data_IF_963281015750
#
_entry.id   IF_963281015750
#
_cell.length_a   1.000
_cell.length_b   1.000
_cell.length_c   1.000
_cell.angle_alpha   90.00
_cell.angle_beta   90.00
_cell.angle_gamma   90.00
#
_symmetry.space_group_name_H-M   'P 1'
#
loop_
_entity.id
_entity.type
_entity.pdbx_description
1 polymer ?
#
# COMPACT_ATOMS: atom_id res chain seq x y z
N UNK A 1 -24.89 -19.00 31.15
CA UNK A 1 -24.15 -17.94 31.99
C UNK A 1 -23.09 -17.95 31.13
N UNK A 2 -22.97 -18.26 29.65
CA UNK A 2 -21.90 -18.02 28.37
C UNK A 2 -22.15 -16.76 27.52
N UNK A 3 -23.65 -16.58 27.03
CA UNK A 3 -24.08 -15.83 26.39
C UNK A 3 -23.53 -14.46 26.28
N UNK A 4 -22.44 -13.97 26.95
CA UNK A 4 -22.25 -12.93 26.94
C UNK A 4 -20.85 -13.07 26.83
N UNK A 5 -19.87 -14.24 26.24
CA UNK A 5 -18.83 -14.39 26.20
C UNK A 5 -18.30 -13.71 24.50
N UNK A 6 -18.55 -12.24 24.31
CA UNK A 6 -17.88 -11.81 23.17
C UNK A 6 -16.14 -11.85 23.19
N UNK A 7 -15.42 -13.33 22.78
CA UNK A 7 -14.29 -13.09 22.30
C UNK A 7 -13.61 -11.94 21.14
N UNK A 8 -13.56 -11.09 21.53
CA UNK A 8 -13.06 -9.91 20.31
C UNK A 8 -11.68 -10.87 19.17
N UNK A 9 -12.53 -10.79 17.94
CA UNK A 9 -11.50 -11.27 16.83
C UNK A 9 -10.72 -10.30 16.31
N UNK A 10 -9.62 -10.38 17.10
CA UNK A 10 -8.16 -9.50 16.90
C UNK A 10 -7.92 -9.47 15.28
N UNK A 11 -8.17 -10.64 15.15
CA UNK A 11 -6.80 -11.08 13.17
C UNK A 11 -8.10 -11.76 13.03
N UNK A 12 -7.89 -11.54 11.38
CA UNK A 12 -8.94 -12.19 10.44
C UNK A 12 -7.82 -12.09 9.37
N UNK A 13 -8.33 -13.32 9.06
CA UNK A 13 -7.45 -13.54 7.31
C UNK A 13 -8.38 -14.34 7.00
N UNK A 14 -8.91 -14.29 5.49
CA UNK A 14 -9.54 -14.64 4.88
C UNK A 14 -8.50 -15.53 3.61
N UNK A 15 -8.69 -16.55 3.16
CA UNK A 15 -8.71 -17.11 2.33
C UNK A 15 -9.32 -17.80 0.84
N UNK A 16 -8.90 -17.68 -0.18
CA UNK A 16 -9.76 -17.99 -1.24
C UNK A 16 -8.89 -18.52 -2.72
N UNK A 17 -9.26 -19.78 -2.90
CA UNK A 17 -8.98 -20.65 -3.99
C UNK A 17 -9.60 -19.50 -5.65
N UNK A 18 -10.53 -18.98 -5.63
CA UNK A 18 -11.08 -18.54 -6.08
C UNK A 18 -10.67 -16.85 -6.47
N UNK A 19 -11.06 -16.32 -7.72
CA UNK A 19 -11.06 -14.90 -7.98
C UNK A 19 -12.15 -14.12 -7.47
N UNK A 20 -12.45 -13.48 -6.15
CA UNK A 20 -13.40 -12.82 -5.61
C UNK A 20 -13.58 -11.35 -6.51
N UNK A 21 -14.74 -11.17 -6.31
CA UNK A 21 -15.25 -9.59 -6.91
C UNK A 21 -14.95 -8.70 -5.43
N UNK A 22 -14.91 -7.15 -5.86
CA UNK A 22 -14.61 -6.73 -4.99
C UNK A 22 -16.12 -6.34 -4.30
N UNK A 23 -17.69 -6.80 -4.83
CA UNK A 23 -18.84 -6.38 -4.54
C UNK A 23 -18.84 -7.96 -3.46
N UNK A 24 -18.22 -8.83 -3.87
CA UNK A 24 -18.38 -10.04 -3.03
C UNK A 24 -17.67 -10.18 -1.88
N UNK A 25 -16.41 -9.26 -1.67
CA UNK A 25 -15.65 -8.82 -0.46
C UNK A 25 -16.25 -7.66 0.13
N UNK A 26 -17.24 -6.98 -0.51
CA UNK A 26 -18.03 -5.79 0.53
C UNK A 26 -18.91 -6.14 1.14
N UNK A 27 -19.65 -7.36 0.99
CA UNK A 27 -20.82 -8.06 1.25
C UNK A 27 -20.08 -9.18 2.67
N UNK A 28 -18.95 -9.84 1.90
CA UNK A 28 -19.27 -10.25 3.59
C UNK A 28 -18.08 -9.80 4.34
N UNK A 29 -17.43 -8.11 4.11
CA UNK A 29 -17.17 -7.58 4.90
C UNK A 29 -18.39 -6.82 5.91
N UNK A 30 -19.28 -6.43 5.24
CA UNK A 30 -20.61 -5.90 5.44
C UNK A 30 -21.26 -6.76 6.67
N UNK A 31 -21.16 -8.17 6.00
CA UNK A 31 -22.06 -9.34 6.98
C UNK A 31 -21.38 -9.62 7.98
N UNK A 32 -20.05 -9.78 8.20
CA UNK A 32 -18.99 -9.93 9.06
C UNK A 32 -19.01 -8.81 10.26
N UNK A 33 -19.04 -7.75 10.09
CA UNK A 33 -18.94 -6.56 10.47
C UNK A 33 -20.32 -6.17 11.48
N UNK A 34 -21.78 -6.45 10.82
CA UNK A 34 -22.98 -6.57 11.80
C UNK A 34 -23.04 -7.38 12.79
N UNK A 35 -22.30 -8.65 12.57
CA UNK A 35 -22.85 -10.03 13.51
C UNK A 35 -21.22 -10.45 14.08
N UNK A 36 -20.04 -9.96 13.77
CA UNK A 36 -19.14 -11.27 14.43
C UNK A 36 -18.06 -10.19 15.55
N UNK A 37 -17.13 -8.98 14.38
CA UNK A 37 -16.57 -8.17 14.12
C UNK A 37 -16.79 -7.30 15.89
N UNK A 38 -16.34 -7.10 16.61
CA UNK A 38 -16.23 -5.78 17.62
C UNK A 38 -15.38 -4.97 17.29
N UNK A 39 -15.06 -3.65 17.63
CA UNK A 39 -14.13 -2.60 17.40
C UNK A 39 -12.81 -3.09 17.73
N UNK A 40 -12.58 -4.23 18.37
CA UNK A 40 -11.21 -4.62 18.68
C UNK A 40 -10.25 -5.24 17.81
N UNK A 41 -10.68 -5.52 16.49
CA UNK A 41 -9.91 -5.94 15.19
C UNK A 41 -8.52 -5.28 14.89
N UNK A 42 -7.41 -5.75 15.04
CA UNK A 42 -6.15 -5.60 14.41
C UNK A 42 -5.63 -5.73 13.46
N UNK A 43 -5.98 -6.96 12.99
CA UNK A 43 -5.64 -7.00 11.67
C UNK A 43 -6.48 -7.74 11.19
N UNK A 44 -6.25 -7.27 10.00
CA UNK A 44 -7.28 -7.89 8.39
C UNK A 44 -6.40 -8.14 7.50
N UNK A 45 -6.19 -9.53 6.93
CA UNK A 45 -5.40 -9.89 5.49
C UNK A 45 -6.26 -10.89 4.82
N UNK A 46 -6.23 -10.93 3.28
CA UNK A 46 -6.87 -11.55 2.40
C UNK A 46 -6.08 -12.35 1.82
N UNK A 47 -5.74 -13.50 1.51
CA UNK A 47 -4.79 -13.88 0.68
C UNK A 47 -6.16 -14.69 -0.31
N UNK A 48 -5.50 -14.73 -1.69
CA UNK A 48 -5.97 -15.03 -2.81
C UNK A 48 -4.58 -15.89 -3.81
N UNK A 49 -5.14 -16.96 -3.66
CA UNK A 49 -4.43 -18.22 -4.73
C UNK A 49 -4.73 -17.93 -6.07
N UNK A 50 -5.64 -17.16 -6.66
CA UNK A 50 -6.02 -17.20 -8.19
C UNK A 50 -5.93 -15.63 -8.19
N UNK A 51 -5.12 -14.66 -9.03
CA UNK A 51 -5.42 -13.31 -8.94
C UNK A 51 -5.85 -13.07 -10.33
N UNK A 52 -6.85 -12.49 -10.45
CA UNK A 52 -7.35 -11.76 -11.72
C UNK A 52 -7.65 -10.07 -12.43
N UNK A 53 -7.08 -9.45 -13.28
CA UNK A 53 -6.89 -8.09 -13.22
C UNK A 53 -7.99 -7.63 -14.44
N UNK A 54 -9.07 -7.83 -13.83
CA UNK A 54 -10.50 -7.05 -14.27
C UNK A 54 -10.94 -6.05 -13.27
N UNK A 55 -11.76 -5.05 -13.86
CA UNK A 55 -12.13 -3.80 -13.15
C UNK A 55 -13.23 -4.15 -12.52
N UNK A 56 -14.25 -5.17 -12.74
CA UNK A 56 -14.75 -5.50 -11.60
C UNK A 56 -14.68 -6.70 -10.26
N UNK A 57 -12.79 -7.00 -10.21
CA UNK A 57 -12.43 -7.03 -8.81
C UNK A 57 -11.87 -6.24 -8.78
N UNK A 58 -11.99 -4.93 -9.04
CA UNK A 58 -10.88 -3.62 -8.62
C UNK A 58 -11.41 -2.72 -7.16
N UNK A 59 -10.78 -3.10 -6.25
CA UNK A 59 -11.43 -2.39 -5.21
C UNK A 59 -11.71 -0.98 -5.29
N UNK A 60 -12.70 -0.41 -4.15
CA UNK A 60 -13.28 0.74 -4.29
C UNK A 60 -13.39 1.28 -2.89
N UNK A 61 -13.51 2.77 -2.75
CA UNK A 61 -13.72 3.24 -1.10
C UNK A 61 -14.69 2.48 -0.73
N UNK A 62 -15.89 1.77 -0.99
CA UNK A 62 -17.13 0.94 -0.53
C UNK A 62 -16.55 -0.12 -0.06
N UNK A 63 -15.97 -0.67 -1.02
CA UNK A 63 -15.02 -2.00 -0.50
C UNK A 63 -14.56 -2.28 0.71
N UNK A 64 -14.14 -1.31 1.57
CA UNK A 64 -13.09 -0.61 2.97
C UNK A 64 -14.22 -0.18 3.36
N UNK A 65 -15.01 0.50 3.35
CA UNK A 65 -16.24 0.93 4.39
C UNK A 65 -16.81 0.15 5.39
N UNK A 66 -16.77 -1.10 5.41
CA UNK A 66 -17.03 -2.25 6.56
C UNK A 66 -15.83 -1.80 7.90
N UNK A 67 -14.59 -2.10 7.06
CA UNK A 67 -13.08 -2.07 8.08
C UNK A 67 -12.85 -0.72 8.54
N UNK A 68 -13.35 0.69 7.96
CA UNK A 68 -13.25 2.08 8.57
C UNK A 68 -13.44 2.41 10.29
N UNK A 69 -14.37 1.59 10.76
CA UNK A 69 -14.81 1.62 11.61
C UNK A 69 -14.20 1.32 12.80
N UNK A 70 -12.90 -0.11 12.01
CA UNK A 70 -11.93 -0.71 13.05
C UNK A 70 -10.81 0.23 13.66
N UNK A 71 -10.70 1.39 14.43
CA UNK A 71 -9.48 2.30 14.36
C UNK A 71 -8.63 1.40 15.25
N UNK A 72 -8.17 0.14 15.78
CA UNK A 72 -7.20 -0.87 16.28
C UNK A 72 -6.77 -1.22 15.23
N UNK A 73 -7.00 -1.20 13.89
CA UNK A 73 -6.50 -1.80 12.79
C UNK A 73 -5.11 -1.13 13.08
N UNK A 74 -3.98 -2.65 13.31
CA UNK A 74 -2.31 -2.35 12.96
C UNK A 74 -2.43 -3.17 11.94
N UNK A 75 -2.40 -3.91 10.91
CA UNK A 75 -2.45 -4.81 9.81
C UNK A 75 -3.19 -4.75 8.79
N UNK A 76 -3.33 -4.34 7.84
CA UNK A 76 -4.00 -4.37 6.59
C UNK A 76 -3.44 -4.75 5.47
N UNK A 77 -3.73 -6.23 4.93
CA UNK A 77 -2.86 -6.90 4.01
C UNK A 77 -3.87 -7.35 2.31
N UNK A 78 -3.90 -6.44 1.52
CA UNK A 78 -4.31 -6.77 0.50
C UNK A 78 -3.63 -6.57 -1.00
N UNK A 79 -2.27 -7.06 -0.34
CA UNK A 79 -1.18 -7.02 -1.46
C UNK A 79 -2.24 -7.88 -3.44
N UNK A 80 -2.61 -8.35 -3.31
CA UNK A 80 -3.79 -9.36 -4.39
C UNK A 80 -4.45 -8.44 -4.98
N UNK A 81 -5.14 -7.75 -4.71
CA UNK A 81 -6.31 -6.60 -5.13
C UNK A 81 -5.85 -5.67 -6.21
N UNK A 82 -6.73 -5.51 -7.11
CA UNK A 82 -6.60 -4.63 -8.22
C UNK A 82 -7.11 -2.93 -7.31
N UNK A 83 -6.13 -2.39 -6.97
CA UNK A 83 -6.39 -0.73 -6.56
C UNK A 83 -6.67 0.37 -7.35
N UNK A 84 -6.78 -0.27 -8.61
CA UNK A 84 -7.27 1.22 -9.52
C UNK A 84 -8.01 2.09 -10.00
N UNK A 85 -9.35 1.77 -8.92
CA UNK A 85 -10.77 2.56 -8.33
C UNK A 85 -10.41 3.51 -7.42
N UNK A 86 -9.41 3.49 -6.46
CA UNK A 86 -8.38 3.94 -5.45
C UNK A 86 -7.95 5.66 -6.05
N UNK A 87 -8.60 6.52 -5.19
CA UNK A 87 -7.81 8.01 -5.67
C UNK A 87 -7.59 8.36 -4.61
N UNK A 88 -6.68 9.44 -4.38
CA UNK A 88 -5.96 9.72 -3.14
C UNK A 88 -6.88 10.04 -1.75
N UNK A 89 -8.29 11.16 -2.42
CA UNK A 89 -9.40 11.20 -1.36
C UNK A 89 -9.53 10.52 -0.93
N UNK A 90 -9.89 8.94 -2.06
CA UNK A 90 -11.01 7.61 -1.16
C UNK A 90 -9.66 7.13 -0.28
N UNK A 91 -8.38 6.71 -0.64
CA UNK A 91 -7.40 6.84 0.04
C UNK A 91 -7.15 7.45 1.42
N UNK A 92 -7.13 8.66 1.84
CA UNK A 92 -7.26 9.26 2.39
C UNK A 92 -8.14 9.18 3.72
N UNK A 93 -9.51 9.11 3.12
CA UNK A 93 -10.28 8.72 3.86
C UNK A 93 -10.31 7.59 4.89
N UNK A 94 -10.00 6.63 3.94
CA UNK A 94 -9.97 5.12 4.22
C UNK A 94 -8.32 5.01 5.45
N UNK A 95 -7.53 5.40 5.21
CA UNK A 95 -6.40 5.29 6.41
C UNK A 95 -6.69 6.17 7.52
N UNK A 96 -7.18 7.53 6.97
CA UNK A 96 -7.73 8.27 8.92
C UNK A 96 -8.56 7.54 9.57
N UNK A 97 -9.10 6.50 9.05
CA UNK A 97 -9.81 5.49 10.27
C UNK A 97 -9.28 5.02 10.51
N UNK A 98 -7.68 4.59 10.13
CA UNK A 98 -6.93 3.46 10.89
C UNK A 98 -5.32 4.17 11.78
N UNK A 99 -5.72 5.34 12.21
CA UNK A 99 -4.36 6.20 13.28
C UNK A 99 -3.30 4.75 13.73
N UNK A 100 -3.76 4.05 13.95
CA UNK A 100 -2.89 2.75 14.70
C UNK A 100 -2.25 1.84 13.80
N UNK A 101 -2.19 2.12 12.25
CA UNK A 101 -1.50 1.49 11.66
C UNK A 101 -0.48 1.14 11.39
N UNK A 102 0.25 -0.05 11.12
CA UNK A 102 2.05 -0.26 11.44
C UNK A 102 2.01 -0.78 9.81
N UNK A 103 1.32 -1.90 9.53
CA UNK A 103 1.99 -2.50 7.87
C UNK A 103 0.26 -2.57 6.93
N UNK A 104 0.97 -1.77 5.81
CA UNK A 104 -0.38 -1.46 4.81
C UNK A 104 0.60 -2.20 3.95
N UNK A 105 -0.57 -2.91 3.16
CA UNK A 105 -0.05 -4.04 1.61
C UNK A 105 -1.36 -3.78 0.68
N UNK A 106 -1.70 -2.61 -0.07
CA UNK A 106 -2.68 -2.33 -0.95
C UNK A 106 -1.62 -2.51 -2.69
N UNK A 107 -2.34 -3.84 -3.10
CA UNK A 107 -2.05 -4.11 -4.52
C UNK A 107 -0.87 -4.55 -5.38
N UNK A 108 0.34 -4.66 -4.35
CA UNK A 108 1.30 -4.34 -4.72
C UNK A 108 2.16 -6.04 -5.42
N UNK A 109 1.29 -6.96 -5.08
CA UNK A 109 1.52 -8.14 -5.49
C UNK A 109 1.40 -8.15 -7.00
N UNK A 110 0.84 -7.47 -8.09
CA UNK A 110 0.36 -7.51 -9.01
C UNK A 110 0.85 -6.52 -10.49
N UNK A 111 0.69 -7.02 -11.56
CA UNK A 111 0.75 -5.98 -12.84
C UNK A 111 -0.50 -5.54 -12.87
N UNK A 112 -0.73 -4.17 -13.14
CA UNK A 112 -2.01 -3.60 -13.22
C UNK A 112 -2.56 -3.29 -14.73
N UNK A 113 -3.61 -3.71 -15.27
CA UNK A 113 -4.00 -3.42 -16.48
C UNK A 113 -4.66 -2.08 -16.44
N UNK A 114 -4.90 -1.73 -15.34
CA UNK A 114 -5.85 -0.05 -15.62
C UNK A 114 -4.52 0.54 -14.65
N UNK A 115 -3.97 1.35 -15.03
CA UNK A 115 -3.17 2.61 -14.32
C UNK A 115 -3.87 2.88 -12.56
N UNK A 116 -3.00 2.87 -11.54
CA UNK A 116 -2.90 3.34 -10.94
C UNK A 116 -3.83 4.78 -10.62
N UNK A 117 -4.46 5.23 -9.35
CA UNK A 117 -4.69 6.84 -9.89
C UNK A 117 -4.56 7.52 -8.28
N UNK A 118 -4.24 6.31 -7.67
CA UNK A 118 -3.30 6.82 -6.59
C UNK A 118 -2.15 7.57 -6.85
N UNK A 119 -1.54 8.99 -6.37
CA UNK A 119 -0.51 9.58 -6.63
C UNK A 119 0.45 9.50 -5.63
N UNK A 120 1.70 10.08 -5.85
CA UNK A 120 2.27 10.14 -4.72
C UNK A 120 2.21 11.12 -3.50
N UNK A 121 0.84 12.04 -4.23
CA UNK A 121 0.34 12.57 -2.66
C UNK A 121 -0.36 11.55 -2.05
N UNK A 122 -1.06 10.72 -2.48
CA UNK A 122 -1.83 9.34 -1.79
C UNK A 122 -0.56 8.93 -0.76
N UNK A 123 0.69 8.54 -0.92
CA UNK A 123 1.54 8.12 -0.20
C UNK A 123 2.25 9.02 0.91
N UNK A 124 2.03 10.17 0.87
CA UNK A 124 2.18 11.59 1.43
C UNK A 124 0.84 11.17 2.76
N UNK A 125 -0.16 11.17 2.02
CA UNK A 125 -1.49 10.90 2.91
C UNK A 125 -1.64 9.96 3.61
N UNK A 126 -0.64 8.96 3.33
CA UNK A 126 -1.19 7.71 4.52
C UNK A 126 0.16 7.56 5.12
N UNK A 127 1.24 7.85 4.73
CA UNK A 127 2.36 8.77 5.97
C UNK A 127 2.33 9.63 6.74
N UNK A 128 1.29 10.52 6.82
CA UNK A 128 0.97 11.99 7.70
C UNK A 128 -0.39 11.02 8.51
N UNK A 129 -0.69 10.46 7.77
CA UNK A 129 -2.34 9.47 8.77
C UNK A 129 -1.98 8.81 9.86
N UNK A 130 -0.71 7.92 9.52
CA UNK A 130 -0.49 6.74 10.04
C UNK A 130 1.32 6.51 10.55
N UNK A 131 1.13 7.19 11.68
CA UNK A 131 2.76 7.50 12.41
C UNK A 131 3.16 6.70 12.62
N UNK A 132 2.76 5.66 13.13
CA UNK A 132 3.03 4.53 13.10
C UNK A 132 3.76 3.12 12.20
N UNK A 133 3.58 3.48 10.90
CA UNK A 133 3.76 2.89 9.80
C UNK A 133 5.17 2.54 9.47
N UNK A 134 5.79 1.32 9.50
CA UNK A 134 6.83 0.66 9.53
C UNK A 134 6.33 -0.21 8.27
N UNK A 135 5.91 -0.70 7.79
CA UNK A 135 5.92 -1.91 5.87
C UNK A 135 5.01 -0.84 5.44
N UNK A 136 5.19 -0.66 3.87
CA UNK A 136 4.11 -0.05 3.06
C UNK A 136 4.40 -0.50 1.78
N UNK A 137 3.35 -1.29 1.39
CA UNK A 137 2.99 -1.67 0.10
C UNK A 137 1.54 -1.16 -0.51
N UNK A 138 2.05 0.12 -1.88
CA UNK A 138 1.24 0.59 -2.37
C UNK A 138 1.85 0.84 -3.70
N UNK A 139 0.87 0.58 -4.64
CA UNK A 139 0.75 0.86 -6.03
C UNK A 139 0.26 2.44 -6.30
N UNK A 140 1.02 3.19 -6.96
CA UNK A 140 1.14 4.75 -6.76
C UNK A 140 1.46 5.16 -8.33
N UNK A 141 0.68 6.18 -8.69
CA UNK A 141 1.20 7.09 -9.99
C UNK A 141 2.19 7.25 -9.56
N UNK A 142 3.71 7.33 -10.33
CA UNK A 142 4.97 7.89 -9.62
C UNK A 142 5.37 8.78 -11.21
N UNK A 143 4.53 9.18 -12.16
CA UNK A 143 4.89 9.78 -13.27
C UNK A 143 4.26 11.44 -13.17
N UNK A 144 3.76 11.87 -12.83
CA UNK A 144 3.39 12.87 -12.87
C UNK A 144 3.88 14.35 -11.39
N UNK A 145 4.97 13.50 -10.56
CA UNK A 145 5.75 14.19 -9.87
C UNK A 145 5.75 15.11 -9.96
N UNK A 146 5.57 16.88 -9.84
CA UNK A 146 6.05 17.96 -8.99
C UNK A 146 6.49 18.12 -8.16
N UNK A 147 7.72 18.29 -8.31
CA UNK A 147 8.70 18.81 -6.95
C UNK A 147 8.53 20.35 -7.11
N UNK A 148 7.69 20.99 -6.92
CA UNK A 148 8.03 22.61 -6.26
C UNK A 148 9.06 22.76 -5.34
N UNK A 149 10.09 23.18 -6.00
CA UNK A 149 11.51 23.99 -5.70
C UNK A 149 11.41 24.38 -4.09
N UNK A 150 10.05 25.44 -4.20
CA UNK A 150 10.18 26.26 -2.78
C UNK A 150 9.35 25.63 -1.66
N UNK A 151 8.77 24.43 -1.83
CA UNK A 151 7.79 23.21 -0.51
C UNK A 151 8.90 22.72 -0.43
N UNK A 152 8.75 22.17 1.15
CA UNK A 152 9.34 20.92 1.92
C UNK A 152 8.99 19.74 0.71
N UNK A 153 9.74 18.74 0.14
CA UNK A 153 8.82 17.28 -0.30
C UNK A 153 8.00 16.93 0.53
N UNK A 154 6.81 16.82 0.41
CA UNK A 154 5.55 15.47 0.81
C UNK A 154 5.30 16.55 2.37
N UNK A 155 5.22 18.29 2.29
CA UNK A 155 4.70 18.75 3.18
C UNK A 155 5.00 18.37 4.77
N UNK A 156 6.06 17.88 4.80
CA UNK A 156 6.81 18.27 5.99
C UNK A 156 6.97 16.54 6.49
N UNK A 157 6.53 15.57 5.72
CA UNK A 157 6.38 14.77 6.24
C UNK A 157 7.37 13.41 6.54
N UNK A 158 7.43 12.97 8.04
CA UNK A 158 8.70 12.29 8.08
C UNK A 158 9.00 10.80 8.88
N UNK A 159 8.85 9.84 7.94
CA UNK A 159 9.02 8.50 8.88
C UNK A 159 10.15 7.72 8.44
N UNK A 160 10.60 7.25 10.22
CA UNK A 160 12.13 7.06 9.64
C UNK A 160 11.80 5.83 10.10
N UNK A 161 11.31 5.32 10.09
CA UNK A 161 10.20 3.45 10.63
C UNK A 161 10.06 2.71 9.27
N UNK A 162 10.02 2.91 7.86
CA UNK A 162 9.81 2.62 7.13
C UNK A 162 11.67 1.98 6.72
N UNK A 163 11.81 0.62 6.35
CA UNK A 163 13.01 0.63 6.00
C UNK A 163 12.75 0.14 3.86
N UNK A 164 11.58 -0.24 3.88
CA UNK A 164 11.42 -0.95 2.35
C UNK A 164 10.23 -0.50 1.95
N UNK A 165 9.91 -0.41 0.73
CA UNK A 165 8.69 0.15 0.07
C UNK A 165 8.58 -0.79 -0.75
N UNK A 166 7.37 -1.48 -0.64
CA UNK A 166 6.92 -2.16 -2.09
C UNK A 166 6.07 -1.61 -2.85
N UNK A 167 6.98 -1.22 -3.76
CA UNK A 167 6.43 -0.25 -4.95
C UNK A 167 5.31 -0.99 -5.85
N UNK A 168 5.66 -2.22 -6.32
CA UNK A 168 4.99 -2.88 -7.15
C UNK A 168 6.14 -2.11 -8.97
N UNK A 169 4.43 -2.59 -9.25
CA UNK A 169 5.13 -2.21 -10.61
C UNK A 169 4.40 -0.93 -11.16
N UNK A 170 4.67 0.18 -10.53
CA UNK A 170 3.89 1.66 -10.34
C UNK A 170 4.63 2.19 -11.51
N UNK A 171 4.00 2.93 -12.19
CA UNK A 171 4.27 3.51 -13.03
C UNK A 171 5.56 5.03 -12.58
N UNK A 172 6.14 4.96 -13.75
CA UNK A 172 7.27 6.16 -13.14
C UNK A 172 8.01 6.38 -14.24
N UNK A 173 8.08 7.88 -14.82
CA UNK A 173 8.84 8.68 -15.76
C UNK A 173 10.49 8.70 -15.48
N UNK A 174 10.36 9.48 -14.16
CA UNK A 174 11.78 10.63 -13.90
C UNK A 174 12.38 9.44 -12.27
N UNK A 175 13.38 8.56 -12.76
CA UNK A 175 13.59 7.92 -11.59
C UNK A 175 14.56 8.43 -10.42
N UNK A 176 15.13 9.81 -10.83
CA UNK A 176 15.78 10.24 -9.98
C UNK A 176 15.04 11.40 -9.13
N UNK A 177 13.74 12.14 -10.10
CA UNK A 177 13.29 12.94 -8.83
C UNK A 177 12.08 12.08 -8.24
N UNK A 178 12.22 10.50 -8.37
CA UNK A 178 11.04 10.44 -7.67
C UNK A 178 12.27 9.18 -6.61
N UNK A 179 13.17 8.97 -6.78
CA UNK A 179 14.26 8.66 -5.60
C UNK A 179 14.29 9.95 -4.61
N UNK A 180 14.70 11.13 -5.21
CA UNK A 180 14.44 12.35 -4.17
C UNK A 180 13.61 12.65 -3.13
N UNK A 181 12.10 12.54 -4.30
CA UNK A 181 10.99 12.34 -3.18
C UNK A 181 11.10 11.59 -2.38
N UNK A 182 10.90 10.60 -2.69
CA UNK A 182 10.77 9.35 -1.56
C UNK A 182 11.88 9.59 -0.56
N UNK A 183 13.18 10.05 -0.35
CA UNK A 183 14.20 9.76 0.57
C UNK A 183 13.84 10.90 1.42
N UNK A 184 13.22 12.25 0.98
CA UNK A 184 13.02 13.45 1.32
C UNK A 184 11.57 12.93 2.95
N UNK A 185 10.51 11.88 2.65
CA UNK A 185 9.78 11.39 3.18
C UNK A 185 10.03 10.00 3.68
N UNK A 186 11.11 9.54 3.57
CA UNK A 186 11.28 8.27 4.28
C UNK A 186 12.87 8.15 4.31
N UNK A 187 13.65 8.79 5.11
CA UNK A 187 14.78 8.85 4.79
C UNK A 187 15.38 7.96 4.99
N UNK A 188 15.12 6.55 5.94
CA UNK A 188 16.11 5.16 6.68
C UNK A 188 15.55 4.16 5.21
N UNK A 189 14.86 4.88 4.07
CA UNK A 189 14.64 3.70 2.83
C UNK A 189 15.97 3.32 2.60
N UNK A 190 15.52 1.97 2.77
CA UNK A 190 17.15 0.63 2.15
C UNK A 190 16.63 0.02 0.65
N UNK A 191 15.53 -0.24 0.56
CA UNK A 191 15.27 -1.49 -0.33
C UNK A 191 13.77 -0.79 -0.75
N UNK A 192 13.61 -1.08 -2.57
CA UNK A 192 12.38 -0.99 -3.16
C UNK A 192 12.29 -2.15 -3.43
N UNK A 193 10.99 -2.78 -3.09
CA UNK A 193 10.64 -3.91 -3.60
C UNK A 193 9.57 -3.73 -5.05
N UNK A 194 9.90 -4.79 -5.14
CA UNK A 194 8.66 -5.07 -6.81
C UNK A 194 7.69 -6.25 -6.58
N UNK A 195 8.17 -7.33 -6.02
CA UNK A 195 7.40 -8.50 -5.54
C UNK A 195 6.41 -9.06 -6.36
N UNK A 196 6.55 -9.87 -7.78
CA UNK A 196 5.61 -10.43 -8.47
C UNK A 196 5.72 -11.63 -7.34
N UNK A 197 4.28 -12.48 -7.01
CA UNK A 197 4.62 -14.09 -6.93
C UNK A 197 4.56 -15.11 -7.67
N UNK A 198 5.78 -15.47 -7.47
CA UNK A 198 5.92 -16.72 -8.84
C UNK A 198 5.02 -17.46 -9.07
N UNK A 199 4.62 -17.93 -10.41
CA UNK A 199 3.76 -18.82 -10.86
C UNK A 199 2.04 -17.98 -11.06
N UNK A 200 2.29 -16.90 -11.47
CA UNK A 200 1.09 -16.14 -11.99
C UNK A 200 1.17 -15.67 -13.20
N UNK A 201 0.28 -15.95 -14.36
CA UNK A 201 0.33 -15.61 -15.71
C UNK A 201 0.40 -13.91 -15.95
N UNK A 202 1.55 -13.14 -15.81
CA UNK A 202 1.37 -12.03 -16.43
C UNK A 202 1.13 -11.57 -17.89
N UNK A 203 0.25 -11.06 -18.19
CA UNK A 203 0.43 -10.27 -19.31
C UNK A 203 1.45 -10.10 -19.89
N UNK A 204 1.76 -10.82 -21.05
CA UNK A 204 3.12 -10.32 -21.81
C UNK A 204 3.56 -8.58 -22.69
N UNK A 205 2.70 -8.40 -21.71
CA UNK A 205 2.60 -6.48 -22.98
C UNK A 205 1.88 -5.21 -22.92
N UNK A 206 3.45 -5.19 -20.95
CA UNK A 206 3.48 -4.20 -20.29
C UNK A 206 4.57 -3.54 -20.14
N UNK A 207 4.95 -2.35 -20.48
CA UNK A 207 6.45 -1.85 -20.62
C UNK A 207 7.31 -2.40 -18.66
N UNK A 208 6.94 -3.77 -18.59
CA UNK A 208 7.38 -4.14 -17.32
C UNK A 208 8.72 -4.18 -17.38
N UNK A 209 9.42 -4.82 -18.07
CA UNK A 209 11.46 -4.36 -18.26
C UNK A 209 11.34 -3.00 -18.06
N UNK A 210 11.09 -2.55 -18.89
CA UNK A 210 11.30 -0.68 -18.74
C UNK A 210 11.01 0.04 -17.49
N UNK A 211 9.82 -0.68 -16.56
CA UNK A 211 9.58 0.14 -15.40
C UNK A 211 10.55 -1.13 -14.15
N UNK A 212 10.59 -2.09 -14.55
CA UNK A 212 12.04 -3.00 -13.72
C UNK A 212 13.30 -1.83 -13.64
N UNK A 213 13.59 -1.80 -14.99
CA UNK A 213 14.81 -0.97 -15.33
C UNK A 213 14.85 0.56 -14.45
N UNK A 214 13.75 0.97 -14.62
CA UNK A 214 13.31 2.71 -14.38
C UNK A 214 12.99 2.48 -12.26
N UNK A 215 12.87 1.66 -11.80
CA UNK A 215 12.86 1.06 -10.24
C UNK A 215 13.83 0.85 -10.10
N UNK A 216 14.92 0.10 -10.79
CA UNK A 216 16.32 -0.53 -10.66
C UNK A 216 17.37 0.78 -10.33
N UNK A 217 16.67 1.79 -11.32
CA UNK A 217 17.43 3.19 -11.00
C UNK A 217 17.19 4.21 -9.31
N UNK A 218 15.88 4.24 -9.27
CA UNK A 218 15.73 4.44 -8.22
C UNK A 218 16.26 3.58 -6.49
N UNK A 219 16.71 2.34 -6.74
CA UNK A 219 17.49 1.68 -5.97
C UNK A 219 18.67 2.15 -5.81
N UNK A 220 19.52 2.46 -6.65
CA UNK A 220 20.90 2.80 -7.11
C UNK A 220 20.56 4.28 -6.43
N UNK A 221 20.09 5.05 -6.77
CA UNK A 221 20.28 6.47 -6.20
C UNK A 221 19.85 6.30 -4.28
N UNK A 222 19.00 5.74 -3.78
CA UNK A 222 18.98 5.62 -2.63
C UNK A 222 20.01 4.79 -1.75
N UNK A 223 20.76 3.51 -2.70
CA UNK A 223 21.85 3.03 -2.42
C UNK A 223 23.00 4.17 -2.06
N UNK A 224 23.16 4.83 -3.37
CA UNK A 224 24.31 6.29 -3.15
C UNK A 224 23.99 6.62 -2.06
N UNK A 225 22.61 8.16 -1.53
CA UNK A 225 22.29 8.56 -0.82
C UNK A 225 22.74 7.82 0.74
N UNK A 226 22.20 6.69 1.29
CA UNK A 226 22.59 5.88 1.91
C UNK A 226 24.11 5.43 2.44
N UNK A 227 25.15 5.79 1.37
CA UNK A 227 26.34 5.15 1.15
C UNK A 227 26.56 7.05 1.84
N UNK A 228 26.89 7.87 1.48
CA UNK A 228 26.71 9.55 2.09
C UNK A 228 26.40 9.53 3.46
N UNK A 229 25.27 8.85 3.76
CA UNK A 229 24.98 9.56 5.21
C UNK A 229 25.57 9.04 5.85
N UNK A 230 25.50 7.76 5.76
CA UNK A 230 26.47 6.46 6.50
C UNK A 230 28.01 7.08 7.02
N UNK A 231 28.36 7.61 5.68
CA UNK A 231 29.70 8.03 5.89
C UNK A 231 29.38 9.43 6.52
N UNK A 232 28.58 10.16 6.92
CA UNK A 232 28.44 11.44 7.14
C UNK A 232 28.14 11.51 9.10
N UNK A 233 28.08 9.79 9.44
CA UNK A 233 27.42 9.52 10.72
C UNK A 233 26.45 9.63 11.31
N UNK A 234 24.98 9.68 9.83
CA UNK A 234 23.72 10.23 10.32
C UNK A 234 23.33 8.57 10.16
N UNK A 235 21.84 8.32 10.95
CA UNK A 235 20.86 7.39 10.81
C UNK A 235 20.80 6.93 9.50
N UNK A 236 20.87 6.11 9.00
CA UNK A 236 20.21 5.62 7.71
C UNK A 236 19.43 4.38 7.78
#
# INVERSE_FOLDING_TARGET
MVEQWVVPCKRLKLYSDVSVTALAVERALCGMNNRILCDGLEEFQHVLFRIRNRIDHAFSFRTFTPLMRFSSLKVVELAPFCMSLLDDNALGSIVKSWPRLERLYLGNQFFWEIPPRITFQGLVTVLSSCPNLRELGLVFDATTLDLRTDEKPGGGVYNTNITKLWAGFSPIDQPKKVAIAILAILPCLTDIILNIEPGHEMPRSLDRDVREAKWGEVTKYISFYNMIMKQEGFRV
#
